data_IF_686009663842
#
_entry.id   IF_686009663842
#
_cell.length_a   1.000
_cell.length_b   1.000
_cell.length_c   1.000
_cell.angle_alpha   90.00
_cell.angle_beta   90.00
_cell.angle_gamma   90.00
#
_symmetry.space_group_name_H-M   'P 1'
#
loop_
_entity.id
_entity.type
_entity.pdbx_description
1 polymer ?
#
# COMPACT_ATOMS: atom_id res chain seq x y z
N UNK A 1 7.82 37.55 10.71
CA UNK A 1 9.57 36.89 9.68
C UNK A 1 9.72 35.57 11.16
N UNK A 2 9.71 35.41 12.46
CA UNK A 2 9.83 34.67 13.78
C UNK A 2 8.87 32.76 13.66
N UNK A 3 7.64 33.28 13.07
CA UNK A 3 6.64 32.88 13.70
C UNK A 3 6.92 31.36 12.50
N UNK A 4 7.75 31.37 11.75
CA UNK A 4 8.27 30.59 10.16
C UNK A 4 8.90 29.75 10.06
N UNK A 5 9.94 30.98 11.40
CA UNK A 5 11.31 29.97 10.99
C UNK A 5 11.25 28.78 12.59
N UNK A 6 10.45 29.43 13.07
CA UNK A 6 10.23 28.31 14.40
C UNK A 6 9.66 27.49 13.72
N UNK A 7 8.46 27.26 13.18
CA UNK A 7 7.83 26.02 12.23
C UNK A 7 8.71 25.20 11.44
N UNK A 8 9.33 26.05 10.81
CA UNK A 8 10.39 25.24 10.28
C UNK A 8 11.29 24.57 10.96
N UNK A 9 11.98 25.28 12.16
CA UNK A 9 13.13 24.54 12.89
C UNK A 9 12.50 23.15 14.04
N UNK A 10 11.00 23.20 14.38
CA UNK A 10 10.46 22.39 14.69
C UNK A 10 10.03 21.04 13.65
N UNK A 11 9.66 21.29 12.55
CA UNK A 11 9.40 20.38 11.51
C UNK A 11 10.82 19.71 11.21
N UNK A 12 12.31 20.57 11.03
CA UNK A 12 13.24 19.85 10.78
C UNK A 12 13.62 19.10 12.04
N UNK A 13 13.33 19.52 13.35
CA UNK A 13 13.93 18.63 14.38
C UNK A 13 12.90 17.05 14.57
N UNK A 14 11.74 17.52 14.09
CA UNK A 14 10.90 15.71 13.70
C UNK A 14 10.91 15.12 12.79
N UNK A 15 11.23 16.07 11.48
CA UNK A 15 11.36 15.17 10.24
C UNK A 15 12.90 13.97 10.50
N UNK A 16 14.00 15.06 10.70
CA UNK A 16 15.10 14.74 10.58
C UNK A 16 15.97 13.53 11.77
N UNK A 17 14.67 13.66 12.76
CA UNK A 17 15.09 12.62 14.30
C UNK A 17 15.41 11.21 14.05
N UNK A 18 16.61 11.13 12.89
CA UNK A 18 16.73 9.32 12.94
C UNK A 18 16.54 8.68 14.66
N UNK A 19 16.66 8.85 15.34
CA UNK A 19 16.24 8.35 16.71
C UNK A 19 14.61 7.25 17.08
N UNK A 20 13.83 7.61 16.52
CA UNK A 20 12.58 7.14 16.11
C UNK A 20 12.49 5.93 15.89
N UNK A 21 13.10 4.86 16.72
CA UNK A 21 13.25 3.46 15.99
C UNK A 21 13.25 2.62 17.56
N UNK A 22 12.35 2.81 18.05
CA UNK A 22 12.22 1.89 19.28
C UNK A 22 10.97 0.86 19.07
N UNK A 23 10.94 -0.42 18.37
CA UNK A 23 9.59 -0.61 18.19
C UNK A 23 8.24 -0.70 19.76
N UNK A 24 7.24 -1.40 19.96
CA UNK A 24 6.56 -1.06 20.34
C UNK A 24 6.66 -2.24 21.67
N UNK A 25 7.74 -2.84 22.25
CA UNK A 25 8.53 -3.72 22.85
C UNK A 25 9.86 -2.98 23.79
N UNK A 26 10.00 -1.52 23.48
CA UNK A 26 10.73 -0.75 24.03
C UNK A 26 12.64 -0.92 23.39
N UNK A 27 12.67 -2.14 22.49
CA UNK A 27 14.14 -1.98 21.99
C UNK A 27 14.59 -1.32 21.13
N UNK A 28 15.64 -0.73 21.04
CA UNK A 28 16.12 0.07 20.87
C UNK A 28 16.82 -0.47 19.07
N UNK A 29 16.28 -0.30 17.90
CA UNK A 29 17.33 -0.69 16.80
C UNK A 29 17.93 0.84 16.15
N UNK A 30 19.48 0.94 16.85
CA UNK A 30 19.69 1.91 16.36
C UNK A 30 19.66 1.91 14.54
N UNK A 31 18.78 3.07 13.73
CA UNK A 31 19.04 3.23 12.64
C UNK A 31 19.98 4.48 12.19
N UNK A 32 20.70 4.25 10.80
CA UNK A 32 21.30 5.47 10.27
C UNK A 32 22.32 5.85 11.10
N UNK A 33 22.87 6.98 11.57
CA UNK A 33 24.11 7.51 11.58
C UNK A 33 24.73 6.85 13.31
N UNK A 34 23.94 6.64 13.80
CA UNK A 34 24.49 5.64 15.61
C UNK A 34 24.90 3.83 14.92
N UNK A 35 24.53 3.48 14.05
CA UNK A 35 24.89 2.18 13.54
C UNK A 35 26.74 2.19 12.88
N UNK A 36 26.77 3.66 12.53
CA UNK A 36 28.16 3.80 12.18
C UNK A 36 29.59 3.39 13.46
N UNK A 37 31.10 2.91 12.72
CA UNK A 37 31.69 2.80 13.59
C UNK A 37 32.21 3.95 14.90
N UNK A 38 32.64 3.60 15.73
CA UNK A 38 33.57 4.77 16.78
C UNK A 38 34.62 5.42 15.68
N UNK A 39 35.39 4.80 15.09
CA UNK A 39 36.23 5.30 14.05
C UNK A 39 35.63 6.33 13.11
N UNK A 40 34.47 6.47 12.64
CA UNK A 40 33.86 7.03 11.43
C UNK A 40 33.48 8.47 12.70
N UNK A 41 32.90 7.79 13.93
CA UNK A 41 32.70 9.57 14.79
C UNK A 41 33.77 10.14 15.05
N UNK A 42 34.85 9.31 15.37
CA UNK A 42 36.11 10.02 16.01
C UNK A 42 36.28 11.08 15.01
N UNK A 43 36.47 10.64 13.65
CA UNK A 43 37.15 11.22 12.67
C UNK A 43 36.23 13.17 12.71
N UNK A 44 34.96 12.39 12.50
CA UNK A 44 33.83 13.92 12.43
C UNK A 44 34.05 14.54 13.66
N UNK A 45 33.96 13.89 14.61
CA UNK A 45 34.17 14.84 16.30
C UNK A 45 35.53 15.37 16.11
N UNK A 46 36.54 15.03 15.80
CA UNK A 46 38.41 15.78 15.29
C UNK A 46 37.76 16.69 14.64
N UNK A 47 36.88 16.78 13.27
CA UNK A 47 37.09 17.82 12.38
C UNK A 47 36.06 18.68 12.89
N UNK A 48 35.20 18.56 13.93
CA UNK A 48 34.32 19.75 14.51
C UNK A 48 35.34 20.62 15.48
N UNK A 49 36.46 20.27 15.51
CA UNK A 49 37.12 20.75 16.53
C UNK A 49 36.62 21.00 17.83
N UNK A 50 36.01 19.91 18.45
CA UNK A 50 35.27 20.09 20.07
C UNK A 50 36.65 19.51 21.00
N UNK A 51 37.37 18.73 20.51
CA UNK A 51 38.76 18.79 21.64
C UNK A 51 39.53 19.97 21.37
N UNK A 52 39.77 21.30 20.64
CA UNK A 52 40.78 22.03 19.94
C UNK A 52 40.36 23.39 20.94
N UNK A 53 41.04 23.45 22.26
CA UNK A 53 40.27 24.72 23.25
C UNK A 53 40.21 26.06 22.95
N UNK A 54 40.92 26.07 21.67
CA UNK A 54 40.70 27.77 21.32
C UNK A 54 40.48 27.85 20.06
N UNK A 55 39.99 26.84 19.06
CA UNK A 55 39.33 27.42 17.52
C UNK A 55 38.28 27.41 17.44
N UNK A 56 37.56 27.39 18.04
CA UNK A 56 35.70 27.59 18.20
C UNK A 56 35.33 26.01 17.67
N UNK A 57 34.37 25.61 17.91
CA UNK A 57 33.37 25.00 17.05
C UNK A 57 33.16 24.93 15.63
N UNK A 58 33.53 23.74 14.99
CA UNK A 58 33.25 23.98 13.63
C UNK A 58 32.19 22.89 13.30
N UNK A 59 31.09 23.49 12.76
CA UNK A 59 29.68 22.37 12.26
C UNK A 59 29.74 22.11 11.04
N UNK A 60 30.59 20.84 10.92
CA UNK A 60 29.92 19.63 9.80
C UNK A 60 28.50 19.05 9.46
N UNK A 61 28.15 19.04 8.85
CA UNK A 61 26.83 17.87 8.87
C UNK A 61 26.69 16.83 8.95
N UNK A 62 27.87 16.11 8.96
CA UNK A 62 27.98 14.33 9.26
C UNK A 62 28.14 14.72 10.95
N UNK A 63 28.76 15.46 11.52
CA UNK A 63 28.76 15.64 12.89
C UNK A 63 27.44 16.39 13.22
N UNK A 64 27.06 17.21 12.67
CA UNK A 64 25.34 17.68 13.25
C UNK A 64 24.33 16.74 13.17
N UNK A 65 24.73 15.95 11.84
CA UNK A 65 23.46 14.53 12.12
C UNK A 65 23.61 13.64 13.72
N UNK A 66 25.19 13.40 14.15
CA UNK A 66 25.31 12.62 15.13
C UNK A 66 25.10 13.68 16.59
N UNK A 67 24.92 14.73 16.42
CA UNK A 67 24.28 15.25 17.68
C UNK A 67 22.65 15.52 17.47
N UNK A 68 22.19 15.12 15.89
CA UNK A 68 20.75 15.36 16.01
C UNK A 68 20.62 13.68 16.34
N UNK A 69 21.17 13.11 16.26
CA UNK A 69 20.65 11.08 16.36
C UNK A 69 21.09 11.33 17.87
N UNK A 70 22.09 11.90 18.87
CA UNK A 70 22.28 11.59 20.56
C UNK A 70 20.84 12.08 20.76
N UNK A 71 20.55 13.61 20.57
CA UNK A 71 19.50 14.71 21.34
C UNK A 71 17.87 13.11 21.03
N UNK A 72 17.72 13.25 19.78
CA UNK A 72 16.84 12.07 19.75
C UNK A 72 16.98 10.96 19.91
N UNK A 73 18.00 10.01 20.21
CA UNK A 73 18.44 8.93 21.39
C UNK A 73 18.34 8.98 22.70
N UNK A 74 18.54 10.13 23.07
CA UNK A 74 18.60 10.44 24.30
C UNK A 74 16.72 11.30 25.19
N UNK A 75 16.45 11.58 24.36
CA UNK A 75 14.66 12.22 24.29
C UNK A 75 13.73 10.54 24.01
N UNK A 76 13.83 9.77 23.66
CA UNK A 76 13.51 8.46 23.28
C UNK A 76 13.75 7.85 24.91
N UNK A 77 14.68 7.58 25.33
CA UNK A 77 15.41 6.65 26.42
C UNK A 77 14.54 7.65 27.88
N UNK A 78 14.77 9.00 27.85
CA UNK A 78 13.24 10.04 28.78
C UNK A 78 12.26 9.49 28.81
N UNK A 79 11.50 9.07 27.50
CA UNK A 79 10.14 8.55 27.74
C UNK A 79 10.08 6.92 27.81
N UNK A 80 10.82 6.38 28.25
CA UNK A 80 10.74 5.10 28.36
C UNK A 80 11.20 5.11 29.87
N UNK A 81 11.89 5.72 30.36
CA UNK A 81 12.05 5.48 31.99
C UNK A 81 10.70 6.14 32.69
N UNK A 82 9.96 5.21 32.86
CA UNK A 82 8.20 5.97 33.39
C UNK A 82 8.58 6.52 34.48
N UNK A 83 7.54 7.88 34.01
CA UNK A 83 7.43 8.97 35.14
C UNK A 83 8.33 9.77 35.37
N UNK A 84 9.17 9.90 34.91
CA UNK A 84 9.89 11.33 34.66
C UNK A 84 10.11 12.13 33.40
N UNK A 85 9.36 13.25 33.28
CA UNK A 85 9.52 13.74 31.83
C UNK A 85 10.87 14.25 31.51
N UNK A 86 12.26 14.40 32.45
CA UNK A 86 13.09 14.74 32.66
C UNK A 86 14.57 14.69 33.07
N UNK A 87 14.49 13.16 33.26
CA UNK A 87 15.63 12.34 33.74
C UNK A 87 17.06 13.05 32.98
N UNK A 88 17.14 13.24 32.10
CA UNK A 88 18.25 13.65 31.01
C UNK A 88 18.37 15.51 30.82
N UNK A 89 17.68 15.94 31.77
CA UNK A 89 17.17 17.84 31.55
C UNK A 89 18.52 18.03 31.57
N UNK A 90 19.44 18.06 32.54
CA UNK A 90 20.38 18.13 33.41
C UNK A 90 21.95 17.87 32.46
N UNK A 91 21.87 16.87 31.33
CA UNK A 91 22.98 16.25 30.63
C UNK A 91 22.77 17.46 29.61
N UNK A 92 24.56 17.59 29.22
CA UNK A 92 24.51 18.73 28.30
C UNK A 92 25.20 17.79 26.97
N UNK A 93 24.56 18.20 25.53
CA UNK A 93 25.38 17.08 24.85
C UNK A 93 26.29 17.23 24.81
N UNK A 94 26.95 18.21 24.75
CA UNK A 94 28.90 18.58 24.62
C UNK A 94 29.05 17.31 25.90
N UNK A 95 28.58 17.45 27.42
CA UNK A 95 29.45 16.16 27.96
C UNK A 95 28.89 14.88 27.28
N UNK A 96 27.97 14.32 26.72
CA UNK A 96 27.53 13.56 25.86
C UNK A 96 28.60 12.73 24.81
N UNK A 97 28.70 14.15 23.81
CA UNK A 97 29.74 13.86 23.21
C UNK A 97 31.07 13.88 23.41
N UNK A 98 31.61 14.00 24.34
CA UNK A 98 32.65 14.38 25.29
C UNK A 98 32.79 12.85 25.94
N UNK A 99 32.02 12.53 26.56
CA UNK A 99 32.07 10.98 27.11
C UNK A 99 32.30 10.03 26.05
N UNK A 100 31.28 9.75 25.04
CA UNK A 100 30.72 8.51 23.65
C UNK A 100 32.48 9.13 23.01
N UNK A 101 33.00 10.24 22.62
CA UNK A 101 34.56 10.22 22.09
C UNK A 101 35.60 9.60 22.84
N UNK A 102 35.41 9.65 24.11
CA UNK A 102 36.46 9.00 25.10
C UNK A 102 36.16 7.47 24.90
N UNK A 103 34.67 6.91 25.20
CA UNK A 103 34.69 5.63 25.18
C UNK A 103 34.88 5.25 23.64
N UNK A 104 35.02 5.90 22.49
CA UNK A 104 35.14 5.04 20.99
C UNK A 104 36.82 5.30 20.97
N UNK A 105 37.63 5.72 21.12
CA UNK A 105 38.85 6.33 21.64
C UNK A 105 39.10 4.12 21.76
N UNK A 106 38.70 3.86 23.38
CA UNK A 106 39.05 2.84 23.64
C UNK A 106 38.04 1.60 22.99
N UNK A 107 37.04 1.98 22.54
CA UNK A 107 36.65 0.75 21.48
C UNK A 107 36.36 1.20 19.94
N UNK A 108 37.71 1.80 19.47
CA UNK A 108 37.06 1.85 17.74
C UNK A 108 36.77 0.86 16.98
N UNK A 109 36.42 -0.19 16.85
CA UNK A 109 35.73 -1.45 16.20
C UNK A 109 34.34 -1.59 16.68
N UNK A 110 33.64 -0.47 17.81
CA UNK A 110 32.77 -0.50 18.17
C UNK A 110 31.72 0.02 17.13
N UNK A 111 30.54 0.47 17.15
CA UNK A 111 29.45 1.29 16.99
C UNK A 111 29.05 2.57 18.08
N UNK A 112 28.49 3.29 17.64
CA UNK A 112 28.49 4.89 18.53
C UNK A 112 27.19 4.32 19.51
N UNK A 113 26.09 4.00 19.00
CA UNK A 113 25.19 3.24 19.48
C UNK A 113 25.32 2.23 20.95
N UNK A 114 26.28 1.72 20.48
CA UNK A 114 26.69 1.12 21.75
C UNK A 114 27.50 1.70 22.82
N UNK A 115 28.07 2.81 22.51
CA UNK A 115 28.44 3.89 23.68
C UNK A 115 27.90 4.72 24.02
N UNK A 116 26.80 4.94 23.29
CA UNK A 116 25.60 5.87 24.06
C UNK A 116 24.72 4.94 25.21
N UNK A 117 24.08 3.30 24.33
CA UNK A 117 23.73 2.63 25.28
C UNK A 117 24.22 2.27 27.10
N UNK A 118 25.94 2.21 26.74
CA UNK A 118 26.59 2.58 28.08
C UNK A 118 26.56 3.66 28.92
N UNK A 119 26.24 5.03 28.27
CA UNK A 119 26.44 6.06 28.54
C UNK A 119 25.02 6.16 29.42
N UNK A 120 24.05 5.98 28.83
CA UNK A 120 22.70 6.16 28.94
C UNK A 120 22.81 5.14 30.57
N UNK A 121 23.06 3.72 30.16
CA UNK A 121 23.33 3.21 31.17
C UNK A 121 23.46 3.50 32.63
N UNK A 122 25.29 4.31 32.69
CA UNK A 122 26.04 4.95 33.47
C UNK A 122 24.95 6.58 34.15
N UNK A 123 24.32 6.72 33.38
CA UNK A 123 23.78 8.18 34.08
C UNK A 123 22.77 7.75 34.52
N UNK A 124 22.00 6.61 34.15
CA UNK A 124 20.95 6.13 34.59
C UNK A 124 21.15 5.57 36.41
N UNK A 125 22.58 4.83 36.78
CA UNK A 125 22.40 4.28 37.47
C UNK A 125 23.60 5.45 38.78
N UNK A 126 23.70 6.70 38.08
CA UNK A 126 24.60 7.97 38.54
C UNK A 126 23.45 8.29 39.70
N UNK A 127 22.03 8.92 38.85
CA UNK A 127 20.99 9.43 39.27
C UNK A 127 20.01 8.56 40.60
N UNK A 128 19.75 7.69 40.13
CA UNK A 128 19.32 6.63 40.67
C UNK A 128 19.83 6.19 42.34
N UNK A 129 20.89 6.74 42.92
CA UNK A 129 21.76 5.81 43.72
C UNK A 129 21.78 4.45 44.41
N UNK A 130 21.11 3.79 43.20
CA UNK A 130 21.30 2.74 43.52
C UNK A 130 22.70 2.09 43.98
N UNK A 131 22.49 1.24 45.40
CA UNK A 131 23.74 0.65 45.29
C UNK A 131 24.35 -0.57 44.50
N UNK A 132 25.53 -0.22 43.86
CA UNK A 132 26.23 -1.71 42.98
C UNK A 132 26.20 -2.76 43.17
N UNK A 133 25.95 -2.77 44.42
CA UNK A 133 25.77 -4.36 45.21
C UNK A 133 24.38 -5.15 44.45
N UNK A 134 23.28 -4.32 44.53
CA UNK A 134 21.88 -4.41 44.18
C UNK A 134 21.21 -4.55 42.52
N UNK A 135 22.46 -3.55 41.36
CA UNK A 135 22.85 -3.89 40.17
C UNK A 135 23.32 -5.46 40.07
N UNK A 136 24.14 -5.98 40.61
CA UNK A 136 24.92 -6.98 40.41
C UNK A 136 23.83 -7.76 40.97
N UNK A 137 23.27 -7.39 41.76
CA UNK A 137 22.29 -8.67 42.45
C UNK A 137 21.16 -8.57 41.20
N UNK A 138 21.20 -7.61 40.27
CA UNK A 138 19.51 -7.61 39.50
C UNK A 138 20.05 -8.55 38.18
N UNK A 139 21.64 -7.75 37.69
CA UNK A 139 22.43 -8.62 36.35
C UNK A 139 22.60 -9.76 37.10
N UNK A 140 22.70 -10.79 38.14
CA UNK A 140 22.69 -11.69 38.10
C UNK A 140 21.40 -12.37 38.84
N UNK A 141 20.52 -11.84 38.92
CA UNK A 141 18.87 -12.62 39.14
C UNK A 141 18.35 -12.36 38.07
N UNK A 142 18.50 -11.48 36.97
CA UNK A 142 18.15 -11.85 35.85
C UNK A 142 18.72 -13.33 35.47
N UNK A 143 17.93 -14.30 35.06
CA UNK A 143 18.38 -15.70 35.01
C UNK A 143 19.64 -15.66 33.77
N UNK A 144 20.50 -16.39 34.54
CA UNK A 144 21.86 -16.26 33.71
C UNK A 144 21.44 -16.59 32.12
N UNK A 145 21.82 -15.40 31.50
CA UNK A 145 21.25 -15.50 30.02
C UNK A 145 21.57 -16.48 29.62
N UNK A 146 21.04 -17.65 29.59
CA UNK A 146 21.59 -19.01 28.85
C UNK A 146 22.22 -18.56 27.77
N UNK A 147 23.20 -19.88 28.39
CA UNK A 147 24.45 -19.13 26.83
C UNK A 147 23.30 -20.16 25.73
N UNK A 148 22.68 -19.64 25.30
CA UNK A 148 21.81 -20.37 24.07
C UNK A 148 22.37 -19.91 22.92
N UNK A 149 23.16 -21.04 22.24
CA UNK A 149 23.94 -20.78 21.29
C UNK A 149 23.17 -20.55 20.26
N UNK A 150 23.57 -19.26 19.27
CA UNK A 150 23.00 -18.99 18.33
C UNK A 150 22.05 -19.70 17.77
N UNK A 151 22.64 -21.17 17.53
CA UNK A 151 22.28 -22.32 16.46
C UNK A 151 21.01 -22.69 17.26
N UNK A 152 21.00 -22.98 18.90
CA UNK A 152 19.34 -23.16 19.32
C UNK A 152 18.87 -22.13 18.87
N UNK A 153 19.38 -21.16 19.49
CA UNK A 153 18.03 -20.00 18.59
C UNK A 153 17.31 -19.62 17.24
N UNK A 154 18.49 -20.48 16.25
CA UNK A 154 18.62 -20.43 15.21
C UNK A 154 17.30 -21.69 14.82
N UNK A 155 17.43 -22.93 15.41
CA UNK A 155 16.77 -23.85 15.16
C UNK A 155 15.20 -23.54 15.70
N UNK A 156 14.87 -22.65 16.62
CA UNK A 156 13.69 -22.03 16.89
C UNK A 156 13.30 -21.51 15.33
N UNK A 157 14.20 -20.32 14.93
CA UNK A 157 13.64 -19.82 13.91
C UNK A 157 13.18 -20.56 12.60
N UNK A 158 13.81 -21.50 12.60
CA UNK A 158 13.97 -22.58 11.40
C UNK A 158 12.45 -22.98 11.63
N UNK A 159 12.01 -23.88 12.83
CA UNK A 159 10.71 -24.17 13.78
C UNK A 159 9.37 -22.88 13.06
N UNK A 160 9.88 -22.12 13.42
CA UNK A 160 8.81 -21.23 12.75
C UNK A 160 8.64 -20.96 11.18
N UNK A 161 9.80 -21.15 10.61
CA UNK A 161 10.00 -20.96 8.75
C UNK A 161 8.89 -22.02 8.44
N UNK A 162 9.52 -23.56 8.84
CA UNK A 162 8.70 -24.63 8.53
C UNK A 162 7.39 -24.95 9.03
N UNK A 163 6.98 -24.23 10.08
CA UNK A 163 5.70 -23.96 10.38
C UNK A 163 4.60 -23.01 9.61
N UNK A 164 5.22 -22.26 8.29
CA UNK A 164 5.12 -21.45 7.58
C UNK A 164 4.60 -19.84 8.96
N UNK A 165 5.04 -20.05 9.79
CA UNK A 165 5.11 -18.42 10.97
C UNK A 165 5.54 -17.41 10.06
N UNK A 166 5.30 -16.75 8.85
CA UNK A 166 6.91 -16.54 8.11
C UNK A 166 6.71 -14.57 9.25
N UNK A 167 5.89 -13.63 9.21
CA UNK A 167 5.27 -12.80 9.51
C UNK A 167 4.52 -12.48 10.72
N UNK A 168 3.56 -13.16 11.12
CA UNK A 168 2.88 -13.64 11.86
C UNK A 168 2.62 -14.54 12.45
N UNK A 169 1.87 -14.85 13.93
CA UNK A 169 1.62 -15.83 14.71
C UNK A 169 1.38 -15.73 16.02
N UNK A 170 1.02 -15.81 17.30
CA UNK A 170 0.26 -16.00 18.31
C UNK A 170 1.94 -16.42 19.36
N UNK A 171 2.41 -17.68 18.99
CA UNK A 171 3.37 -18.09 19.33
C UNK A 171 4.62 -17.29 18.88
N UNK A 172 4.75 -16.38 18.35
CA UNK A 172 5.95 -15.86 17.23
C UNK A 172 5.97 -16.19 15.98
N UNK A 173 6.33 -15.45 15.00
CA UNK A 173 7.30 -15.77 13.73
C UNK A 173 8.64 -15.71 13.61
N UNK A 174 8.81 -16.06 12.36
CA UNK A 174 10.15 -16.82 11.94
C UNK A 174 11.13 -15.50 11.61
N UNK A 175 10.08 -14.36 11.10
CA UNK A 175 10.99 -13.17 10.84
C UNK A 175 11.71 -11.73 12.08
N UNK A 176 10.79 -12.46 12.98
CA UNK A 176 11.11 -11.91 14.23
C UNK A 176 12.52 -12.24 15.29
N UNK A 177 12.39 -13.67 14.79
CA UNK A 177 13.06 -14.82 15.51
C UNK A 177 14.54 -14.34 14.74
N UNK A 178 14.73 -14.20 13.67
CA UNK A 178 15.96 -14.34 12.82
C UNK A 178 16.56 -12.72 13.10
N UNK A 179 15.18 -10.98 13.64
CA UNK A 179 15.80 -10.02 13.75
C UNK A 179 16.34 -9.94 15.24
N UNK A 180 15.50 -11.25 16.00
CA UNK A 180 16.24 -11.06 17.31
C UNK A 180 17.94 -11.44 17.24
N UNK A 181 18.21 -12.62 16.35
CA UNK A 181 19.80 -13.14 16.26
C UNK A 181 20.32 -11.79 15.91
N UNK A 182 20.01 -11.14 15.10
CA UNK A 182 20.52 -10.35 14.66
C UNK A 182 21.30 -8.97 15.90
N UNK A 183 19.93 -8.91 16.79
CA UNK A 183 20.20 -8.27 17.32
C UNK A 183 20.81 -8.59 18.84
N UNK A 184 20.69 -9.73 18.98
CA UNK A 184 21.71 -10.88 20.29
C UNK A 184 22.69 -10.49 20.15
N UNK A 185 23.27 -11.17 18.71
CA UNK A 185 24.31 -12.07 18.34
C UNK A 185 25.34 -11.16 17.55
N UNK A 186 25.00 -9.82 17.76
CA UNK A 186 25.81 -8.07 16.54
C UNK A 186 27.29 -8.77 16.59
N UNK A 187 27.98 -9.13 17.38
CA UNK A 187 29.43 -9.25 17.37
C UNK A 187 29.91 -10.80 16.94
N UNK A 188 28.79 -11.73 16.68
CA UNK A 188 29.09 -13.03 16.18
C UNK A 188 28.53 -13.16 14.31
N UNK A 189 29.68 -13.07 13.12
CA UNK A 189 29.19 -12.74 12.13
C UNK A 189 28.42 -13.88 11.53
N UNK A 190 28.71 -15.28 11.71
CA UNK A 190 28.03 -16.61 11.50
C UNK A 190 26.44 -15.91 11.90
N UNK A 191 26.10 -16.04 13.02
CA UNK A 191 24.98 -15.85 13.10
C UNK A 191 24.03 -14.93 12.55
N UNK A 192 24.76 -13.24 12.28
CA UNK A 192 24.16 -12.51 11.05
C UNK A 192 24.01 -12.79 10.01
N UNK A 193 24.99 -13.81 9.44
CA UNK A 193 24.68 -14.55 7.83
C UNK A 193 23.38 -15.26 8.07
N UNK A 194 23.45 -16.36 9.45
CA UNK A 194 22.51 -17.16 9.30
C UNK A 194 20.67 -16.23 9.48
N UNK A 195 20.62 -15.55 10.06
CA UNK A 195 19.91 -14.69 9.95
C UNK A 195 19.16 -13.98 9.17
N UNK A 196 20.54 -13.74 8.13
CA UNK A 196 20.26 -12.80 6.66
C UNK A 196 19.69 -13.80 5.76
N UNK A 197 20.61 -14.99 5.55
CA UNK A 197 19.34 -15.83 5.00
C UNK A 197 18.47 -16.55 5.06
N UNK A 198 18.16 -16.91 6.67
CA UNK A 198 16.56 -17.07 7.17
C UNK A 198 15.42 -16.11 6.44
N UNK A 199 15.55 -14.78 6.55
CA UNK A 199 15.59 -13.41 6.22
C UNK A 199 15.14 -13.38 4.52
N UNK A 200 16.02 -13.82 4.04
CA UNK A 200 16.15 -13.99 2.22
C UNK A 200 15.39 -14.94 2.17
N UNK A 201 14.86 -15.93 2.72
CA UNK A 201 14.42 -17.51 2.53
C UNK A 201 12.24 -16.59 2.33
N UNK A 202 12.53 -15.68 4.22
CA UNK A 202 11.08 -15.78 4.19
C UNK A 202 10.87 -14.52 3.27
N UNK A 203 11.44 -13.84 2.33
CA UNK A 203 11.28 -13.39 0.96
C UNK A 203 11.18 -13.77 -0.25
N UNK A 204 11.59 -14.78 -0.23
CA UNK A 204 11.19 -15.95 -1.42
C UNK A 204 9.91 -16.34 -1.20
N UNK A 205 9.73 -16.82 -0.26
CA UNK A 205 8.84 -17.69 0.18
C UNK A 205 7.24 -16.39 -0.76
N UNK A 206 7.54 -15.31 0.02
CA UNK A 206 6.68 -13.96 -0.06
C UNK A 206 6.64 -13.85 -1.84
N UNK A 207 7.65 -13.93 -2.57
CA UNK A 207 7.51 -13.97 -3.89
C UNK A 207 6.91 -14.77 -4.55
N UNK A 208 7.18 -15.72 -4.71
CA UNK A 208 6.81 -17.34 -4.53
C UNK A 208 4.93 -17.16 -4.79
N UNK A 209 4.03 -16.93 -3.21
CA UNK A 209 3.32 -16.34 -3.26
C UNK A 209 2.54 -15.23 -3.94
N UNK A 210 3.28 -14.86 -3.93
CA UNK A 210 2.42 -13.41 -4.78
C UNK A 210 2.39 -13.64 -6.33
N UNK A 211 4.02 -14.57 -6.78
CA UNK A 211 3.46 -14.96 -8.12
C UNK A 211 1.90 -15.83 -8.52
N UNK A 212 2.04 -16.95 -7.65
CA UNK A 212 1.01 -17.63 -7.25
C UNK A 212 -0.20 -17.25 -7.36
N UNK A 213 -0.55 -15.97 -6.80
CA UNK A 213 -1.40 -15.59 -6.68
C UNK A 213 -2.10 -14.88 -7.62
N UNK A 214 -1.07 -13.92 -8.72
CA UNK A 214 -1.21 -13.48 -9.76
C UNK A 214 -1.64 -14.29 -11.01
N UNK A 215 -1.20 -15.19 -10.93
CA UNK A 215 -1.37 -16.44 -12.09
C UNK A 215 -2.60 -16.89 -11.91
N UNK A 216 -2.89 -16.65 -10.28
CA UNK A 216 -4.70 -17.42 -9.98
C UNK A 216 -5.55 -16.63 -10.15
N UNK A 217 -5.32 -15.07 -10.53
CA UNK A 217 -5.91 -13.79 -10.81
C UNK A 217 -6.63 -13.38 -9.64
N UNK A 218 -5.77 -13.89 -8.26
CA UNK A 218 -6.41 -13.54 -6.96
C UNK A 218 -5.68 -12.33 -6.35
N UNK A 219 -5.84 -11.03 -6.99
CA UNK A 219 -4.84 -9.89 -6.99
C UNK A 219 -5.17 -9.33 -5.98
N UNK A 220 -6.14 -9.98 -4.59
CA UNK A 220 -5.95 -8.99 -3.51
C UNK A 220 -5.42 -9.96 -2.43
N UNK A 221 -5.18 -11.41 -2.78
CA UNK A 221 -4.34 -12.14 -2.30
C UNK A 221 -2.40 -11.54 -2.70
N UNK A 222 -2.34 -11.28 -3.97
CA UNK A 222 -1.09 -10.86 -4.58
C UNK A 222 -0.84 -9.66 -3.98
N UNK A 223 -1.30 -8.44 -3.55
CA UNK A 223 -1.11 -7.27 -3.26
C UNK A 223 -0.87 -7.56 -1.44
N UNK A 224 -1.81 -8.37 -0.83
CA UNK A 224 -1.72 -8.57 0.35
C UNK A 224 -0.07 -9.11 0.34
N UNK A 225 0.31 -10.15 -0.12
CA UNK A 225 1.31 -11.01 -0.06
C UNK A 225 3.18 -10.34 -0.45
N UNK A 226 2.70 -9.23 -1.52
CA UNK A 226 3.87 -8.39 -2.10
C UNK A 226 3.68 -7.10 -0.55
N UNK A 227 2.97 -6.91 -0.03
CA UNK A 227 3.03 -5.84 1.09
C UNK A 227 4.19 -5.99 2.27
N UNK A 228 3.31 -7.40 2.34
CA UNK A 228 4.57 -8.42 3.44
C UNK A 228 6.12 -8.83 2.94
N UNK A 229 5.81 -9.05 1.63
CA UNK A 229 7.43 -8.61 1.02
C UNK A 229 8.18 -7.37 1.00
N UNK A 230 7.82 -6.69 0.80
CA UNK A 230 7.94 -5.38 1.24
C UNK A 230 8.26 -4.68 2.49
N UNK A 231 7.58 -5.66 3.55
CA UNK A 231 7.81 -5.12 5.24
C UNK A 231 9.19 -6.44 5.21
N UNK A 232 9.49 -7.17 4.87
CA UNK A 232 10.41 -8.47 5.42
C UNK A 232 11.86 -7.79 4.44
N UNK A 233 11.66 -7.14 3.10
CA UNK A 233 12.96 -7.00 2.49
C UNK A 233 12.25 -6.12 1.46
N UNK A 234 12.81 -4.69 2.15
CA UNK A 234 12.31 -3.40 1.17
C UNK A 234 13.02 -3.03 -0.16
N UNK A 235 14.32 -3.63 0.01
CA UNK A 235 15.01 -3.49 -1.06
C UNK A 235 14.98 -4.67 -2.20
N UNK A 236 14.49 -5.72 -1.91
CA UNK A 236 14.17 -7.23 -2.97
C UNK A 236 13.78 -6.48 -4.08
N UNK A 237 14.87 -6.66 -5.65
CA UNK A 237 14.79 -6.45 -6.41
C UNK A 237 13.33 -6.88 -7.32
N UNK A 238 12.87 -7.89 -6.55
CA UNK A 238 11.53 -8.52 -7.54
C UNK A 238 10.23 -7.46 -7.03
N UNK A 239 10.37 -6.63 -6.20
CA UNK A 239 9.50 -6.25 -5.98
C UNK A 239 8.87 -5.35 -7.28
N UNK A 240 9.72 -4.54 -7.77
CA UNK A 240 9.19 -3.55 -9.07
C UNK A 240 8.81 -5.01 -9.88
N UNK A 241 9.05 -5.95 -10.15
CA UNK A 241 8.61 -6.90 -11.44
C UNK A 241 7.68 -7.38 -10.63
N UNK A 242 7.26 -7.45 -9.94
CA UNK A 242 5.77 -8.21 -9.27
C UNK A 242 4.92 -7.18 -9.41
N UNK A 243 4.78 -6.10 -9.23
CA UNK A 243 4.25 -4.75 -9.13
C UNK A 243 3.61 -4.35 -10.33
N UNK A 244 4.50 -4.47 -11.11
CA UNK A 244 3.99 -4.21 -12.56
C UNK A 244 3.43 -5.41 -13.15
N UNK A 245 3.66 -6.61 -12.99
CA UNK A 245 3.11 -8.10 -13.31
C UNK A 245 1.81 -7.55 -12.89
N UNK A 246 1.85 -7.61 -11.40
CA UNK A 246 0.35 -7.42 -11.03
C UNK A 246 -1.01 -6.31 -11.92
N UNK A 247 -0.39 -5.13 -11.39
CA UNK A 247 -0.59 -4.10 -12.64
C UNK A 247 -1.41 -4.15 -13.90
N UNK A 248 -0.60 -4.99 -14.57
CA UNK A 248 -0.80 -5.55 -15.86
C UNK A 248 -1.84 -6.49 -16.52
N UNK A 249 -1.79 -7.51 -15.15
CA UNK A 249 -2.76 -8.62 -15.05
C UNK A 249 -4.16 -7.48 -14.73
N UNK A 250 -4.16 -7.01 -13.72
CA UNK A 250 -5.68 -6.40 -13.18
C UNK A 250 -6.12 -5.59 -14.50
N UNK A 251 -5.36 -4.95 -15.33
CA UNK A 251 -5.67 -4.01 -16.49
C UNK A 251 -6.42 -5.48 -16.98
N UNK A 252 -5.48 -6.34 -17.66
CA UNK A 252 -6.06 -7.12 -18.59
C UNK A 252 -7.46 -7.71 -18.33
N UNK A 253 -7.87 -8.13 -17.28
CA UNK A 253 -8.92 -8.69 -16.64
C UNK A 253 -10.14 -7.49 -16.70
N UNK A 254 -9.73 -6.35 -16.25
CA UNK A 254 -10.82 -5.37 -16.47
C UNK A 254 -11.06 -5.59 -17.96
N UNK A 255 -10.29 -5.11 -18.83
CA UNK A 255 -10.37 -5.09 -20.44
C UNK A 255 -11.52 -6.43 -20.58
N UNK A 256 -11.05 -7.43 -20.67
CA UNK A 256 -11.67 -8.64 -20.79
C UNK A 256 -13.32 -8.79 -20.45
N UNK A 257 -13.45 -7.94 -18.78
CA UNK A 257 -14.92 -8.11 -18.31
C UNK A 257 -15.42 -6.43 -19.24
N UNK A 258 -14.87 -5.87 -19.55
CA UNK A 258 -16.31 -4.96 -20.53
C UNK A 258 -15.71 -5.39 -21.84
N UNK A 259 -15.24 -5.77 -22.33
CA UNK A 259 -15.38 -6.73 -23.29
C UNK A 259 -16.71 -7.41 -23.64
N UNK A 260 -16.40 -8.36 -22.22
CA UNK A 260 -17.89 -9.53 -21.98
C UNK A 260 -19.10 -8.91 -21.93
N UNK A 261 -19.05 -7.34 -21.18
CA UNK A 261 -19.91 -6.89 -20.93
C UNK A 261 -20.44 -5.78 -22.30
N UNK A 262 -19.70 -5.85 -23.30
CA UNK A 262 -20.45 -5.34 -24.13
C UNK A 262 -21.13 -6.12 -25.37
N UNK A 263 -20.14 -7.12 -25.74
CA UNK A 263 -20.71 -8.21 -26.02
C UNK A 263 -22.30 -9.03 -25.62
N UNK A 264 -22.51 -8.88 -24.49
CA UNK A 264 -23.66 -9.00 -24.14
C UNK A 264 -24.75 -8.21 -24.27
N UNK A 265 -24.17 -7.16 -24.33
CA UNK A 265 -24.97 -5.81 -24.73
C UNK A 265 -25.61 -5.94 -25.71
N UNK A 266 -24.70 -6.36 -26.96
CA UNK A 266 -24.78 -5.61 -28.51
C UNK A 266 -25.97 -7.07 -28.93
N UNK A 267 -25.95 -8.45 -28.14
CA UNK A 267 -26.25 -9.57 -28.12
C UNK A 267 -28.15 -9.43 -27.86
N UNK A 268 -28.07 -8.68 -26.45
CA UNK A 268 -29.24 -8.03 -25.85
C UNK A 268 -29.99 -7.24 -27.06
N UNK A 269 -29.27 -6.18 -27.58
CA UNK A 269 -29.82 -5.32 -28.61
C UNK A 269 -29.97 -5.84 -29.60
N UNK A 270 -29.31 -6.76 -30.01
CA UNK A 270 -30.19 -7.66 -31.76
C UNK A 270 -31.24 -8.49 -31.19
N UNK A 271 -31.28 -8.91 -29.75
CA UNK A 271 -32.55 -9.64 -29.37
C UNK A 271 -33.36 -8.80 -29.56
N UNK A 272 -34.03 -7.10 -28.57
CA UNK A 272 -34.57 -6.36 -28.53
C UNK A 272 -34.73 -6.02 -30.03
N UNK A 273 -34.07 -5.79 -30.70
CA UNK A 273 -34.28 -5.83 -32.63
C UNK A 273 -35.39 -5.84 -33.25
N UNK A 274 -34.75 -7.75 -32.98
CA UNK A 274 -35.52 -8.49 -33.92
C UNK A 274 -37.30 -8.53 -33.28
N UNK A 275 -37.03 -8.95 -31.75
CA UNK A 275 -38.55 -8.60 -31.12
C UNK A 275 -39.42 -7.12 -31.76
N UNK A 276 -38.91 -6.29 -31.53
CA UNK A 276 -39.30 -5.12 -32.09
C UNK A 276 -39.79 -4.87 -33.94
N UNK A 277 -38.99 -5.75 -34.59
CA UNK A 277 -39.51 -6.34 -35.81
C UNK A 277 -40.20 -6.97 -36.23
N UNK A 278 -40.16 -7.95 -35.29
CA UNK A 278 -41.59 -8.64 -35.10
C UNK A 278 -42.89 -8.27 -34.59
N UNK A 279 -42.99 -7.81 -33.90
CA UNK A 279 -43.94 -6.90 -33.00
C UNK A 279 -44.71 -5.62 -34.07
N UNK A 280 -43.49 -5.03 -34.86
CA UNK A 280 -44.06 -3.85 -35.89
C UNK A 280 -45.03 -4.97 -36.87
N UNK A 281 -44.30 -5.92 -37.56
CA UNK A 281 -44.84 -7.00 -38.66
C UNK A 281 -46.30 -7.47 -38.50
N UNK A 282 -46.30 -7.89 -37.25
CA UNK A 282 -47.69 -8.01 -36.38
C UNK A 282 -49.00 -7.06 -36.04
N UNK A 283 -48.28 -5.35 -36.17
CA UNK A 283 -49.37 -4.23 -35.94
C UNK A 283 -49.88 -3.71 -37.48
N UNK A 284 -49.02 -4.38 -38.65
CA UNK A 284 -49.12 -3.70 -40.13
C UNK A 284 -50.18 -5.05 -40.62
N UNK A 285 -49.79 -6.53 -40.17
CA UNK A 285 -51.33 -7.06 -40.61
C UNK A 285 -52.60 -6.76 -39.41
N UNK A 286 -52.07 -6.52 -38.02
CA UNK A 286 -53.64 -6.27 -37.73
C UNK A 286 -54.81 -4.96 -38.50
N UNK A 287 -53.80 -4.01 -38.88
CA UNK A 287 -54.11 -2.60 -39.29
C UNK A 287 -54.68 -2.89 -40.37
N UNK A 288 -54.14 -4.08 -41.11
CA UNK A 288 -54.89 -4.11 -42.43
C UNK A 288 -55.37 -5.14 -42.75
N UNK A 289 -55.73 -5.77 -41.59
CA UNK A 289 -56.61 -6.92 -41.62
C UNK A 289 -58.43 -6.21 -40.90
N UNK A 290 -57.83 -5.25 -40.28
CA UNK A 290 -59.39 -4.21 -39.71
C UNK A 290 -59.74 -2.77 -41.08
N UNK A 291 -58.78 -2.72 -41.86
CA UNK A 291 -59.23 -2.03 -42.72
C UNK A 291 -60.58 -3.29 -43.63
N UNK A 292 -59.67 -4.47 -43.76
CA UNK A 292 -60.54 -5.21 -44.81
C UNK A 292 -62.04 -5.73 -44.48
N UNK A 293 -61.85 -5.52 -42.88
CA UNK A 293 -63.43 -5.97 -42.07
C UNK A 293 -64.43 -4.38 -42.55
N UNK A 294 -64.01 -3.00 -42.62
CA UNK A 294 -64.73 -2.21 -43.02
C UNK A 294 -66.10 -2.15 -43.77
N UNK A 295 -67.32 -1.56 -43.92
CA UNK A 295 -68.14 -2.03 -44.58
C UNK A 295 -67.78 -1.43 -45.96
N UNK A 296 -68.39 -1.65 -46.82
CA UNK A 296 -67.89 -0.79 -48.52
C UNK A 296 -68.33 0.32 -48.38
N UNK A 297 -69.47 0.54 -47.65
CA UNK A 297 -69.90 2.23 -47.65
C UNK A 297 -68.91 3.05 -46.50
N UNK A 298 -68.47 2.56 -45.53
CA UNK A 298 -67.36 3.07 -44.93
C UNK A 298 -65.98 3.46 -45.80
N UNK A 299 -65.63 2.59 -46.67
CA UNK A 299 -64.52 2.67 -47.44
C UNK A 299 -64.38 3.69 -48.76
N UNK A 300 -65.80 3.33 -49.00
CA UNK A 300 -66.55 4.97 -50.19
C UNK A 300 -66.24 5.72 -49.47
N UNK A 301 -66.76 6.62 -48.64
CA UNK A 301 -66.81 7.73 -48.03
C UNK A 301 -65.48 8.10 -47.50
N UNK A 302 -64.66 7.11 -47.20
CA UNK A 302 -63.07 7.58 -47.14
C UNK A 302 -62.24 7.51 -48.23
N UNK A 303 -62.76 6.78 -49.15
CA UNK A 303 -62.03 6.92 -50.84
C UNK A 303 -62.40 8.36 -51.51
N UNK A 304 -63.85 8.93 -51.07
CA UNK A 304 -64.56 10.21 -51.76
C UNK A 304 -63.56 11.55 -50.97
N UNK A 305 -63.69 11.40 -49.50
CA UNK A 305 -62.99 12.38 -49.48
C UNK A 305 -61.50 12.48 -49.60
N UNK A 306 -60.95 11.52 -49.64
CA UNK A 306 -59.18 11.45 -49.77
C UNK A 306 -58.89 11.78 -51.31
N UNK A 307 -60.29 11.73 -52.59
CA UNK A 307 -59.44 11.90 -53.70
C UNK A 307 -60.21 12.92 -54.45
N UNK A 308 -61.39 13.58 -53.67
CA UNK A 308 -62.00 14.45 -53.63
C UNK A 308 -63.67 13.91 -54.68
N UNK A 309 -64.76 14.40 -55.52
CA UNK A 309 -65.65 14.23 -56.11
C UNK A 309 -64.49 14.13 -57.60
N UNK A 310 -63.87 12.83 -58.23
CA UNK A 310 -63.95 12.55 -59.29
C UNK A 310 -65.41 12.42 -60.02
N UNK A 311 -65.45 13.10 -61.68
CA UNK A 311 -66.38 12.63 -62.13
C UNK A 311 -65.35 11.46 -62.92
N UNK A 312 -64.47 10.54 -63.09
CA UNK A 312 -64.35 9.34 -63.64
C UNK A 312 -64.53 7.89 -62.00
N UNK A 313 -65.94 7.76 -63.00
CA UNK A 313 -66.32 6.75 -61.74
C UNK A 313 -64.93 5.09 -62.17
N UNK A 314 -64.68 4.89 -63.31
CA UNK A 314 -63.62 3.76 -63.62
C UNK A 314 -62.31 4.33 -62.35
N UNK A 315 -61.64 5.33 -62.35
CA UNK A 315 -60.70 6.01 -61.24
C UNK A 315 -61.53 5.95 -60.02
N UNK A 316 -62.47 6.34 -59.51
CA UNK A 316 -62.92 5.86 -58.28
C UNK A 316 -62.91 4.41 -57.92
N UNK A 317 -63.62 3.27 -58.62
CA UNK A 317 -63.34 1.78 -58.50
C UNK A 317 -61.91 1.32 -58.55
N UNK A 318 -61.26 1.82 -59.63
CA UNK A 318 -59.71 1.31 -59.13
C UNK A 318 -58.86 1.60 -57.87
N UNK A 319 -59.15 2.85 -57.73
CA UNK A 319 -58.70 3.42 -56.91
C UNK A 319 -59.44 2.38 -55.27
N UNK A 320 -60.94 2.40 -55.17
CA UNK A 320 -61.42 1.39 -54.07
C UNK A 320 -61.22 -0.01 -54.29
N UNK A 321 -60.77 -0.67 -55.54
CA UNK A 321 -60.02 -1.71 -55.46
C UNK A 321 -58.87 -1.82 -54.90
N UNK A 322 -57.72 -0.39 -55.15
CA UNK A 322 -56.72 -0.98 -54.87
C UNK A 322 -56.50 -0.56 -53.11
N UNK A 323 -57.50 -0.07 -52.54
CA UNK A 323 -57.26 0.32 -51.12
C UNK A 323 -58.25 -0.75 -50.43
N UNK A 324 -58.74 -2.03 -51.32
CA UNK A 324 -58.37 -3.07 -50.91
C UNK A 324 -57.53 -4.63 -50.66
N UNK A 325 -56.54 -4.01 -51.96
CA UNK A 325 -55.13 -5.16 -51.45
C UNK A 325 -54.40 -4.31 -50.26
N UNK A 326 -53.48 -5.46 -50.15
CA UNK A 326 -52.93 -5.32 -48.85
C UNK A 326 -51.81 -3.73 -49.23
N UNK A 327 -51.66 -3.58 -50.49
CA UNK A 327 -50.34 -3.01 -50.94
C UNK A 327 -50.54 -1.92 -51.12
N UNK A 328 -52.48 -1.18 -51.14
CA UNK A 328 -52.98 -0.14 -51.15
C UNK A 328 -52.93 0.47 -49.57
N UNK A 329 -53.22 -0.14 -48.49
CA UNK A 329 -53.78 -0.24 -47.55
C UNK A 329 -52.35 0.04 -46.44
N UNK A 330 -50.82 -0.39 -47.13
CA UNK A 330 -49.64 -0.71 -46.25
C UNK A 330 -48.54 0.81 -46.20
N UNK A 331 -49.01 1.26 -47.71
CA UNK A 331 -47.90 2.31 -48.12
C UNK A 331 -48.60 4.16 -47.79
N UNK A 332 -50.06 3.98 -48.33
CA UNK A 332 -51.04 5.06 -48.50
C UNK A 332 -51.59 5.78 -47.47
N UNK A 333 -52.39 4.79 -47.15
CA UNK A 333 -53.58 5.00 -45.68
C UNK A 333 -52.96 5.61 -44.65
N UNK A 334 -51.99 5.29 -44.20
CA UNK A 334 -51.69 5.85 -42.91
C UNK A 334 -50.96 7.07 -43.20
N UNK A 335 -50.46 7.82 -43.99
CA UNK A 335 -49.52 9.32 -44.22
C UNK A 335 -50.73 10.04 -44.45
N UNK A 336 -51.76 10.01 -45.32
CA UNK A 336 -52.87 10.82 -45.79
C UNK A 336 -53.65 10.73 -43.99
N UNK A 337 -54.25 9.76 -43.93
CA UNK A 337 -54.81 9.74 -42.73
C UNK A 337 -54.87 11.10 -41.51
N UNK A 338 -53.19 11.47 -41.35
CA UNK A 338 -53.13 12.38 -40.36
C UNK A 338 -52.92 13.85 -41.16
N UNK A 339 -53.70 14.04 -42.34
CA UNK A 339 -53.52 15.40 -43.13
C UNK A 339 -54.79 16.34 -43.79
N UNK A 340 -56.11 15.22 -43.40
CA UNK A 340 -57.43 15.81 -44.35
C UNK A 340 -58.01 16.07 -43.14
N UNK A 341 -58.53 16.89 -42.69
CA UNK A 341 -59.85 17.26 -42.12
C UNK A 341 -60.85 16.46 -43.05
N UNK A 342 -61.75 16.09 -42.90
CA UNK A 342 -63.10 15.33 -43.87
C UNK A 342 -63.70 16.39 -42.46
N UNK A 343 -65.01 17.10 -42.67
CA UNK A 343 -66.00 17.52 -42.12
C UNK A 343 -66.46 16.16 -41.72
#
# INVERSE_FOLDING_TARGET
MYKSLFFILVLQVLLYGSALGADNEGVYIPKGIGLKGCNEFLHEYGSAGIEKTNTGFRYNIDFGNYIGWFQGYLTRVNLSISGKNDYFSDVSILDVLGWVGSWCRENPNKNVAKAMYIYTGYKVKEKSKLDISDLEKLLLSMPPATKLSYKDKLDECEAHLKANRLTTGQSGNAYDCYNQIRTLYVENQDAAIAASDGIRRISNKYITRTKEAIDERDFRKAKINLKKLESVDPFNSSINGLTEQLSQRETDQKIKLEDDRKKKIEIEAARIKREVERVTAMTHLSSAEQVRQLPIDVLRSLVTCMVGPTNNPRAFNDTLRFAQTSDGVSREALSIWSMAPCD
#
